data_IF_463253342363
#
_entry.id   IF_463253342363
#
_cell.length_a   1.000
_cell.length_b   1.000
_cell.length_c   1.000
_cell.angle_alpha   90.00
_cell.angle_beta   90.00
_cell.angle_gamma   90.00
#
_symmetry.space_group_name_H-M   'P 1'
#
loop_
_entity.id
_entity.type
_entity.pdbx_description
1 polymer ?
#
# COMPACT_ATOMS: atom_id res chain seq x y z
N UNK A 1 22.04 -0.12 3.71
CA UNK A 1 20.59 -0.26 5.06
C UNK A 1 19.55 0.54 4.24
N UNK A 2 18.55 -0.22 3.80
CA UNK A 2 17.25 -0.27 2.77
C UNK A 2 16.37 1.07 3.27
N UNK A 3 16.22 2.11 3.54
CA UNK A 3 16.46 2.72 4.32
C UNK A 3 14.60 3.45 3.73
N UNK A 4 14.09 2.68 2.44
CA UNK A 4 13.08 2.32 1.86
C UNK A 4 11.77 1.96 2.47
N UNK A 5 11.90 0.96 3.49
CA UNK A 5 10.59 -0.05 4.10
C UNK A 5 10.29 0.93 5.37
N UNK A 6 11.01 1.53 5.72
CA UNK A 6 10.72 2.42 7.31
C UNK A 6 9.66 3.99 6.77
N UNK A 7 9.97 4.14 5.57
CA UNK A 7 9.50 5.02 5.24
C UNK A 7 7.68 5.03 4.94
N UNK A 8 7.45 4.17 3.80
CA UNK A 8 6.22 3.88 3.21
C UNK A 8 5.45 3.57 4.79
N UNK A 9 5.75 2.56 5.34
CA UNK A 9 4.76 2.15 6.50
C UNK A 9 4.66 3.65 7.81
N UNK A 10 5.97 4.14 7.25
CA UNK A 10 5.85 5.42 8.67
C UNK A 10 5.01 6.43 7.92
N UNK A 11 5.04 6.30 6.48
CA UNK A 11 3.81 7.47 5.97
C UNK A 11 2.31 7.00 5.75
N UNK A 12 2.23 5.70 6.10
CA UNK A 12 0.87 5.59 6.53
C UNK A 12 0.49 5.94 8.10
N UNK A 13 1.56 5.38 8.85
CA UNK A 13 1.09 5.39 10.48
C UNK A 13 1.37 7.33 11.00
N UNK A 14 1.82 8.12 10.06
CA UNK A 14 1.99 9.13 10.07
C UNK A 14 0.50 9.80 9.59
N UNK A 15 0.15 9.26 8.62
CA UNK A 15 -0.30 9.66 7.35
C UNK A 15 0.07 10.79 6.57
N UNK A 16 1.37 10.97 6.32
CA UNK A 16 2.17 11.78 5.09
C UNK A 16 2.08 11.51 4.02
N UNK A 17 1.04 10.47 3.64
CA UNK A 17 1.07 10.00 1.81
C UNK A 17 0.10 10.98 1.72
N UNK A 18 0.49 11.07 0.10
CA UNK A 18 -0.27 11.99 -0.96
C UNK A 18 -1.36 11.31 -1.53
N UNK A 19 -1.45 9.67 -1.72
CA UNK A 19 -2.51 8.97 -2.27
C UNK A 19 -1.98 7.65 -2.15
N UNK A 20 -3.30 6.48 -1.65
CA UNK A 20 -3.37 5.45 -1.92
C UNK A 20 -3.88 4.91 -2.96
N UNK A 21 -3.26 3.54 -3.74
CA UNK A 21 -4.02 3.00 -4.50
C UNK A 21 -3.51 1.53 -4.92
N UNK A 22 -4.54 0.56 -5.02
CA UNK A 22 -4.34 -1.07 -4.72
C UNK A 22 -3.88 -1.44 -6.24
N UNK A 23 -3.25 -1.86 -6.62
CA UNK A 23 -2.34 -2.05 -8.10
C UNK A 23 -3.03 -3.78 -8.17
N UNK A 24 -3.32 -4.06 -9.02
CA UNK A 24 -3.80 -5.28 -9.47
C UNK A 24 -2.93 -5.52 -10.56
N UNK A 25 -2.38 -6.85 -10.22
CA UNK A 25 -1.76 -7.40 -11.80
C UNK A 25 -2.04 -9.13 -11.33
N UNK A 26 -2.39 -9.92 -12.89
CA UNK A 26 -2.85 -10.71 -12.94
C UNK A 26 -4.31 -11.27 -11.37
N UNK A 27 -3.52 -11.85 -10.31
CA UNK A 27 -4.38 -12.30 -9.11
C UNK A 27 -4.15 -11.71 -7.86
N UNK A 28 -2.96 -11.01 -8.08
CA UNK A 28 -2.15 -10.20 -6.96
C UNK A 28 -2.39 -8.74 -6.60
N UNK A 29 -2.99 -8.29 -5.45
CA UNK A 29 -3.19 -6.99 -5.27
C UNK A 29 -2.31 -6.68 -4.52
N UNK A 30 -1.45 -5.31 -4.44
CA UNK A 30 -0.51 -4.66 -3.60
C UNK A 30 -0.86 -3.50 -3.50
N UNK A 31 -0.74 -2.68 -2.13
CA UNK A 31 -0.65 -1.55 -1.63
C UNK A 31 -0.02 -0.20 -2.45
N UNK A 32 0.07 0.90 -3.72
CA UNK A 32 0.67 1.73 -3.92
C UNK A 32 0.62 2.67 -3.03
N UNK A 33 1.63 3.50 -2.19
CA UNK A 33 1.45 4.28 -1.73
C UNK A 33 2.66 5.85 -2.12
N UNK A 34 1.62 6.94 -1.98
CA UNK A 34 2.41 8.15 -3.15
C UNK A 34 2.73 8.86 -2.33
N UNK A 35 3.87 9.22 -2.13
CA UNK A 35 4.96 10.22 -1.10
C UNK A 35 6.19 10.76 -2.21
N UNK A 36 6.01 12.31 -2.06
CA UNK A 36 6.57 13.25 -2.42
C UNK A 36 6.37 13.20 -3.57
N UNK A 37 5.37 13.37 -4.22
CA UNK A 37 5.40 12.64 -5.46
C UNK A 37 5.65 11.57 -6.10
N UNK A 38 6.19 10.78 -5.44
CA UNK A 38 6.89 9.20 -6.03
C UNK A 38 5.74 8.26 -5.79
N UNK A 39 5.66 7.57 -6.11
CA UNK A 39 4.34 5.96 -5.87
C UNK A 39 5.62 4.55 -5.83
N UNK A 40 5.20 4.65 -4.81
CA UNK A 40 5.93 3.14 -4.31
C UNK A 40 4.61 1.96 -3.94
N UNK A 41 5.58 0.29 -4.59
CA UNK A 41 4.92 -1.03 -3.96
C UNK A 41 5.11 -0.62 -2.62
N UNK A 42 4.36 -0.90 -1.74
CA UNK A 42 4.56 -1.50 -0.19
C UNK A 42 4.96 -2.77 -0.02
N UNK A 43 6.38 -3.06 0.47
CA UNK A 43 6.98 -4.09 0.59
C UNK A 43 6.90 -4.69 2.20
N UNK A 44 6.66 -5.94 2.38
CA UNK A 44 6.66 -6.52 3.55
C UNK A 44 8.15 -6.03 4.55
N UNK A 45 8.12 -6.77 5.82
CA UNK A 45 9.17 -6.51 6.96
C UNK A 45 10.87 -7.17 6.21
N UNK A 46 10.54 -7.99 4.91
CA UNK A 46 11.70 -8.87 4.45
C UNK A 46 12.17 -8.01 3.03
N UNK A 47 11.64 -7.23 2.74
CA UNK A 47 11.99 -6.27 0.92
C UNK A 47 11.10 -7.36 -0.18
N UNK A 48 10.08 -8.47 0.67
CA UNK A 48 9.60 -8.43 -0.54
C UNK A 48 7.79 -7.83 -0.71
N UNK A 49 7.71 -8.34 -2.15
CA UNK A 49 6.29 -7.29 -1.92
C UNK A 49 5.35 -7.76 -1.66
N UNK A 50 4.90 -6.97 -0.76
CA UNK A 50 2.95 -7.20 0.25
C UNK A 50 2.06 -7.79 -0.82
N UNK A 51 1.70 -9.07 -1.07
CA UNK A 51 0.79 -9.12 -2.09
C UNK A 51 -0.14 -9.53 -1.07
N UNK A 52 -2.32 -9.28 -1.68
CA UNK A 52 -2.70 -9.96 -0.98
C UNK A 52 -3.59 -10.89 -2.40
N UNK A 53 -4.83 -11.25 -2.38
CA UNK A 53 -5.56 -11.94 -3.53
C UNK A 53 -6.45 -11.21 -3.49
N UNK A 54 -6.94 -10.05 -2.62
CA UNK A 54 -8.24 -9.19 -2.72
C UNK A 54 -7.95 -8.04 -2.30
N UNK A 55 -8.35 -7.28 -3.17
CA UNK A 55 -8.53 -5.26 -2.97
C UNK A 55 -9.03 -5.24 -1.15
N UNK A 56 -9.69 -6.27 -1.00
CA UNK A 56 -10.83 -5.97 0.22
C UNK A 56 -9.64 -6.14 1.27
N UNK A 57 -8.61 -7.35 0.97
CA UNK A 57 -7.70 -7.66 2.08
C UNK A 57 -6.56 -6.42 2.36
N UNK A 58 -6.68 -5.62 1.45
CA UNK A 58 -5.35 -4.38 1.58
C UNK A 58 -6.40 -2.78 2.59
N UNK A 59 -7.39 -3.29 2.19
CA UNK A 59 -8.50 -2.19 2.49
C UNK A 59 -8.63 -2.76 4.63
N UNK A 60 -8.96 -4.58 4.45
CA UNK A 60 -9.01 -4.51 5.91
C UNK A 60 -7.69 -4.65 6.83
N UNK A 61 -6.43 -4.81 6.29
CA UNK A 61 -4.86 -4.22 6.51
C UNK A 61 -4.71 -3.29 7.13
N UNK A 62 -4.79 -2.34 6.06
CA UNK A 62 -4.60 -0.51 6.52
C UNK A 62 -5.84 -0.31 7.52
N UNK A 63 -7.27 -0.91 8.00
CA UNK A 63 -8.29 -0.47 8.87
C UNK A 63 -7.36 -0.95 9.78
N UNK A 64 -7.08 -2.23 10.00
CA UNK A 64 -6.68 -2.89 11.12
C UNK A 64 -5.16 -2.51 11.99
N UNK A 65 -4.09 -2.39 10.78
CA UNK A 65 -2.89 -2.00 11.40
C UNK A 65 -2.82 -0.03 11.16
N UNK A 66 -3.36 0.51 10.30
CA UNK A 66 -2.90 1.57 10.31
C UNK A 66 -4.38 2.68 11.15
N UNK A 67 -5.48 2.18 10.61
CA UNK A 67 -6.91 2.96 11.18
C UNK A 67 -7.33 3.67 10.28
N UNK A 68 -7.07 3.06 8.67
CA UNK A 68 -7.21 4.17 7.52
C UNK A 68 -8.49 3.55 7.30
N UNK A 69 -9.63 3.63 7.04
CA UNK A 69 -10.85 3.66 6.80
C UNK A 69 -11.32 4.15 5.09
N UNK A 70 -10.56 4.43 4.51
CA UNK A 70 -10.79 4.95 3.33
C UNK A 70 -10.97 4.09 2.58
N UNK A 71 -12.75 4.17 2.87
CA UNK A 71 -13.66 3.15 1.50
C UNK A 71 -13.48 2.90 0.53
N UNK A 72 -12.92 3.81 -0.35
CA UNK A 72 -13.01 4.41 -1.75
C UNK A 72 -11.36 4.42 -2.30
N UNK A 73 -10.23 3.34 -1.70
CA UNK A 73 -9.09 3.37 -2.04
C UNK A 73 -9.17 2.77 -3.52
N UNK A 74 -8.87 3.63 -4.64
CA UNK A 74 -9.03 3.08 -6.18
C UNK A 74 -8.43 1.51 -6.38
N UNK A 75 -8.88 1.20 -7.38
CA UNK A 75 -7.68 -0.43 -7.75
C UNK A 75 -7.54 -0.31 -9.48
N UNK A 76 -6.32 -0.03 -9.82
CA UNK A 76 -5.77 0.15 -10.63
C UNK A 76 -5.30 -1.14 -11.39
N UNK A 77 -6.18 -1.65 -12.27
CA UNK A 77 -6.47 -2.99 -12.85
C UNK A 77 -5.03 -2.61 -14.07
N UNK A 78 -3.58 -3.76 -14.06
CA UNK A 78 -2.77 -3.44 -15.09
C UNK A 78 -2.75 -4.73 -16.25
N UNK A 79 -2.19 -4.59 -17.13
CA UNK A 79 -2.58 -5.58 -18.43
C UNK A 79 -1.09 -5.84 -18.91
#
# INVERSE_FOLDING_TARGET
>A
MDKGETTLQDALRSRTFENLAIKRINQECSLVVTVNGSARVLTNEDGGRMKFRHAWQVREWLQRKFQITEEAIPVETYR
#
